data_IF_408627235657
#
_entry.id   IF_408627235657
#
_cell.length_a   1.000
_cell.length_b   1.000
_cell.length_c   1.000
_cell.angle_alpha   90.00
_cell.angle_beta   90.00
_cell.angle_gamma   90.00
#
_symmetry.space_group_name_H-M   'P 1'
#
loop_
_entity.id
_entity.type
_entity.pdbx_description
1 polymer ?
#
# COMPACT_ATOMS: atom_id res chain seq x y z
N UNK A 1 10.08 -9.42 -7.16
CA UNK A 1 9.59 -8.47 -6.03
C UNK A 1 8.48 -7.95 -5.67
N UNK A 2 7.82 -7.81 -7.11
CA UNK A 2 6.22 -7.68 -7.08
C UNK A 2 5.29 -8.66 -6.06
N UNK A 3 5.43 -10.04 -6.23
CA UNK A 3 4.68 -11.14 -5.75
C UNK A 3 5.00 -10.71 -4.10
N UNK A 4 6.52 -10.37 -3.48
CA UNK A 4 6.77 -10.35 -1.90
C UNK A 4 5.50 -9.31 -1.73
N UNK A 5 5.90 -8.15 -2.35
CA UNK A 5 4.90 -6.68 -1.76
C UNK A 5 3.78 -7.45 -1.79
N UNK A 6 3.11 -7.46 -2.77
CA UNK A 6 1.64 -8.48 -2.77
C UNK A 6 1.16 -9.38 -1.58
N UNK A 7 2.03 -10.04 -1.29
CA UNK A 7 1.84 -10.88 -0.28
C UNK A 7 1.85 -10.21 1.08
N UNK A 8 2.89 -9.08 1.47
CA UNK A 8 2.80 -8.47 2.37
C UNK A 8 1.51 -7.64 2.62
N UNK A 9 0.96 -6.90 1.66
CA UNK A 9 -0.24 -5.99 1.48
C UNK A 9 -1.12 -6.69 1.79
N UNK A 10 -1.37 -8.10 1.22
CA UNK A 10 -2.62 -8.83 1.63
C UNK A 10 -2.34 -9.17 3.03
N UNK A 11 -1.65 -9.73 3.93
CA UNK A 11 -1.51 -9.73 5.20
C UNK A 11 -1.48 -8.62 5.91
N UNK A 12 -1.32 -7.19 5.30
CA UNK A 12 -1.36 -5.83 6.29
C UNK A 12 -2.88 -5.71 5.92
N UNK A 13 -3.21 -6.00 4.96
CA UNK A 13 -5.06 -5.56 4.53
C UNK A 13 -6.09 -6.42 5.44
N UNK A 14 -5.92 -7.83 5.59
CA UNK A 14 -6.62 -8.85 6.74
C UNK A 14 -6.20 -7.95 8.12
N UNK A 15 -4.79 -7.60 7.94
CA UNK A 15 -4.69 -7.16 9.85
C UNK A 15 -5.22 -5.89 10.48
N UNK A 16 -5.52 -5.23 9.30
CA UNK A 16 -6.74 -4.26 9.39
C UNK A 16 -8.32 -4.09 9.49
N UNK A 17 -8.47 -5.93 9.28
CA UNK A 17 -9.96 -5.67 8.95
C UNK A 17 -10.98 -5.55 8.24
N UNK A 18 -9.66 -5.37 6.77
CA UNK A 18 -10.01 -4.85 5.68
C UNK A 18 -10.63 -6.42 4.93
N UNK A 19 -11.44 -6.82 4.20
CA UNK A 19 -11.65 -7.59 2.96
C UNK A 19 -11.71 -7.15 1.71
N UNK A 20 -11.23 -8.08 0.80
CA UNK A 20 -10.65 -8.01 -0.48
C UNK A 20 -10.48 -9.20 -1.19
N UNK A 21 -10.81 -9.51 -2.84
CA UNK A 21 -10.96 -10.60 -3.53
C UNK A 21 -9.07 -10.89 -3.59
N UNK A 22 -8.77 -11.38 -3.09
CA UNK A 22 -7.11 -11.98 -4.01
C UNK A 22 -6.74 -12.53 -5.35
N UNK A 23 -8.07 -12.90 -5.70
CA UNK A 23 -8.10 -13.21 -7.46
C UNK A 23 -8.31 -11.88 -8.13
N UNK A 24 -8.80 -10.60 -7.76
CA UNK A 24 -9.59 -9.61 -8.47
C UNK A 24 -8.72 -8.47 -7.80
N UNK A 25 -7.44 -8.08 -8.04
CA UNK A 25 -6.46 -7.07 -7.72
C UNK A 25 -7.14 -5.60 -7.91
N UNK A 26 -8.29 -5.44 -9.13
CA UNK A 26 -8.71 -4.28 -9.41
C UNK A 26 -9.64 -4.35 -9.21
N UNK A 27 -10.13 -5.13 -7.85
CA UNK A 27 -11.38 -4.94 -6.87
C UNK A 27 -11.51 -3.65 -6.32
N UNK A 28 -12.18 -2.96 -6.28
CA UNK A 28 -12.42 -1.72 -5.22
C UNK A 28 -12.73 -2.16 -3.62
N UNK A 29 -11.60 -1.92 -3.44
CA UNK A 29 -12.03 -2.11 -1.80
C UNK A 29 -13.01 -1.32 -0.57
N UNK A 30 -13.80 -1.35 0.00
CA UNK A 30 -14.31 -0.73 0.88
C UNK A 30 -13.72 -0.43 1.96
N UNK A 31 -13.26 0.54 2.92
CA UNK A 31 -12.89 0.92 3.83
C UNK A 31 -13.54 2.33 4.39
N UNK A 32 -13.33 1.79 5.93
CA UNK A 32 -13.70 3.49 6.90
C UNK A 32 -12.62 4.33 6.61
N UNK A 33 -12.84 5.53 7.52
CA UNK A 33 -12.07 6.37 7.49
C UNK A 33 -10.24 6.09 7.81
N UNK A 34 -10.72 5.51 9.15
CA UNK A 34 -9.73 4.57 10.09
C UNK A 34 -9.18 3.40 9.44
N UNK A 35 -9.90 2.23 9.02
CA UNK A 35 -9.22 1.61 8.37
C UNK A 35 -8.26 2.23 7.19
N UNK A 36 -8.21 2.77 6.28
CA UNK A 36 -7.76 3.94 5.30
C UNK A 36 -6.62 4.04 5.96
N UNK A 37 -6.81 5.10 6.97
CA UNK A 37 -5.33 5.95 8.13
C UNK A 37 -4.81 4.30 8.12
N UNK A 38 -5.09 3.53 9.32
CA UNK A 38 -4.51 2.61 9.38
C UNK A 38 -4.05 1.64 8.92
N UNK A 39 -4.25 1.62 7.48
CA UNK A 39 -4.16 0.85 6.50
C UNK A 39 -2.52 1.04 5.94
N UNK A 40 -2.53 3.13 5.55
CA UNK A 40 -1.65 3.22 5.29
C UNK A 40 -0.32 3.40 6.38
N UNK A 41 -0.52 3.69 7.39
CA UNK A 41 0.37 4.20 8.47
C UNK A 41 1.20 2.27 8.43
N UNK A 42 0.43 1.81 8.77
CA UNK A 42 1.01 -0.17 8.20
C UNK A 42 2.10 -0.43 7.26
N UNK A 43 1.16 0.00 6.39
CA UNK A 43 2.39 0.10 5.21
C UNK A 43 3.95 0.51 5.02
N UNK A 44 3.72 2.07 5.85
CA UNK A 44 4.95 2.76 5.53
C UNK A 44 6.04 2.27 7.16
N UNK A 45 5.48 1.59 8.13
CA UNK A 45 5.95 0.65 8.97
C UNK A 45 6.82 -0.75 8.20
N UNK A 46 5.98 -1.60 6.86
CA UNK A 46 6.17 -2.48 7.11
C UNK A 46 7.51 -2.33 6.07
N UNK A 47 7.57 -1.24 5.07
CA UNK A 47 7.98 -0.95 3.55
C UNK A 47 9.39 -0.20 3.98
N UNK A 48 8.62 0.76 5.44
CA UNK A 48 9.98 1.49 5.75
C UNK A 48 9.88 3.22 4.81
N UNK A 49 8.68 2.89 4.19
CA UNK A 49 8.68 4.10 3.09
C UNK A 49 7.61 5.33 3.76
N UNK A 50 7.49 6.36 3.21
CA UNK A 50 7.17 7.58 3.82
C UNK A 50 5.59 8.00 2.56
N UNK A 51 4.41 8.12 2.79
CA UNK A 51 2.98 8.47 2.07
C UNK A 51 3.15 9.65 2.16
N UNK A 52 3.47 10.55 1.41
CA UNK A 52 2.90 11.95 1.63
C UNK A 52 1.61 12.07 1.66
N UNK A 53 1.10 13.18 2.74
CA UNK A 53 -0.12 13.47 2.64
C UNK A 53 -0.90 13.67 2.00
N UNK A 54 -0.74 14.86 1.14
CA UNK A 54 -1.06 14.92 -0.24
C UNK A 54 -1.46 13.67 -1.28
N UNK A 55 -1.08 12.80 -1.47
CA UNK A 55 -1.52 11.55 -2.38
C UNK A 55 -2.64 10.94 -1.26
N UNK A 56 -3.06 10.95 -0.12
CA UNK A 56 -4.12 10.86 0.64
C UNK A 56 -5.77 10.64 -0.26
N UNK A 57 -5.15 10.24 -1.48
CA UNK A 57 -6.66 10.37 -2.27
C UNK A 57 -7.05 8.72 -2.48
N UNK A 58 -8.22 8.62 -1.80
CA UNK A 58 -9.01 7.72 -1.67
C UNK A 58 -8.85 6.50 -3.03
N UNK A 59 -9.66 7.22 -4.02
CA UNK A 59 -9.45 6.87 -5.68
C UNK A 59 -8.21 6.23 -6.42
N UNK A 60 -7.06 7.04 -5.38
CA UNK A 60 -5.73 6.53 -5.87
C UNK A 60 -5.38 4.91 -5.15
N UNK A 61 -6.09 4.63 -4.15
CA UNK A 61 -5.56 3.67 -3.14
C UNK A 61 -6.84 2.70 -2.87
N UNK A 62 -7.64 2.69 -3.48
CA UNK A 62 -8.93 1.80 -3.75
C UNK A 62 -8.87 0.36 -4.10
N UNK A 63 -7.59 0.22 -4.46
CA UNK A 63 -7.20 -1.77 -5.38
C UNK A 63 -5.83 -2.12 -4.69
N UNK A 64 -5.73 -3.20 -4.56
CA UNK A 64 -4.55 -3.99 -4.15
C UNK A 64 -3.64 -3.91 -5.33
N UNK A 65 -4.10 -3.53 -6.84
CA UNK A 65 -3.12 -3.23 -7.66
C UNK A 65 -2.61 -1.56 -7.37
N UNK A 66 -3.54 -0.82 -7.34
CA UNK A 66 -3.22 0.35 -6.93
C UNK A 66 -1.90 0.35 -5.86
N UNK A 67 -2.86 -0.13 -4.68
CA UNK A 67 -1.68 -0.38 -3.34
C UNK A 67 0.04 -1.02 -3.82
N UNK A 68 -0.28 -1.62 -4.52
CA UNK A 68 1.18 -2.85 -5.02
C UNK A 68 1.85 -1.67 -6.20
N UNK A 69 1.08 -1.06 -6.80
CA UNK A 69 1.96 0.05 -7.86
C UNK A 69 2.63 1.44 -6.62
N UNK A 70 2.11 1.76 -5.62
CA UNK A 70 2.31 2.78 -5.20
C UNK A 70 3.62 2.42 -4.16
N UNK A 71 3.38 1.43 -3.27
CA UNK A 71 4.76 0.67 -2.63
C UNK A 71 5.77 0.77 -3.61
N UNK A 72 5.57 -0.03 -4.71
CA UNK A 72 7.06 -0.36 -5.33
C UNK A 72 7.54 1.46 -6.30
N UNK A 73 6.35 2.28 -6.38
CA UNK A 73 7.10 3.49 -7.44
C UNK A 73 7.73 4.36 -5.69
N UNK A 74 7.66 4.08 -4.40
CA UNK A 74 7.94 4.46 -3.55
C UNK A 74 9.28 4.09 -2.91
N UNK A 75 9.41 2.79 -3.15
CA UNK A 75 10.81 1.86 -2.95
C UNK A 75 11.68 2.20 -3.64
N UNK A 76 11.28 1.71 -4.85
CA UNK A 76 12.51 2.88 -6.09
C UNK A 76 12.75 4.22 -5.54
N UNK A 77 12.13 4.89 -5.44
CA UNK A 77 12.47 6.23 -5.69
C UNK A 77 13.15 6.82 -4.06
N UNK A 78 13.09 5.76 -2.64
CA UNK A 78 13.55 5.48 -1.58
C UNK A 78 15.36 5.11 -1.67
N UNK A 79 15.30 4.09 -2.66
CA UNK A 79 16.58 3.48 -3.05
C UNK A 79 17.16 4.15 -4.09
N UNK A 80 16.88 4.92 -4.81
CA UNK A 80 17.75 5.93 -5.55
C UNK A 80 18.13 7.26 -4.81
N UNK A 81 16.99 7.64 -3.59
CA UNK A 81 17.56 8.74 -3.03
C UNK A 81 19.13 8.14 -1.76
N UNK A 82 18.77 7.09 -1.89
CA UNK A 82 19.84 6.22 -0.84
C UNK A 82 21.22 5.67 -1.46
N UNK A 83 21.10 5.68 -2.72
CA UNK A 83 22.68 5.49 -3.27
C UNK A 83 23.12 6.79 -4.18
N UNK A 84 22.52 8.29 -3.41
CA UNK A 84 22.69 9.75 -3.76
C UNK A 84 24.04 10.22 -2.97
N UNK A 85 24.13 9.48 -1.70
CA UNK A 85 24.39 9.75 -0.61
C UNK A 85 25.66 9.12 -0.06
#
# INVERSE_FOLDING_TARGET
>A
MNNEIKVKLYKIIEENGIYFDYKNLDEIIEFDSLQFVSLLLSIEEEFNIEINDELLDYEKMNTVSKLTQLVEDLIIDNDVVKVSL
#
